data_IF_183098751557
#
_entry.id   IF_183098751557
#
_cell.length_a   1.000
_cell.length_b   1.000
_cell.length_c   1.000
_cell.angle_alpha   90.00
_cell.angle_beta   90.00
_cell.angle_gamma   90.00
#
_symmetry.space_group_name_H-M   'P 1'
#
loop_
_entity.id
_entity.type
_entity.pdbx_description
1 polymer ?
#
# COMPACT_ATOMS: atom_id res chain seq x y z
N UNK A 1 -0.39 -0.94 12.96
CA UNK A 1 -0.17 -0.70 14.25
C UNK A 1 -0.63 0.18 15.51
N UNK A 2 -0.60 -0.44 16.52
CA UNK A 2 -1.20 -0.27 17.77
C UNK A 2 -1.19 1.42 18.71
N UNK A 3 -0.23 1.58 18.26
CA UNK A 3 0.12 3.25 18.85
C UNK A 3 0.16 3.87 17.46
N UNK A 4 -0.29 5.32 17.50
CA UNK A 4 0.16 5.90 16.09
C UNK A 4 -1.19 6.32 15.45
N UNK A 5 -0.89 7.37 14.82
CA UNK A 5 -2.31 7.28 13.50
C UNK A 5 -1.73 7.39 12.07
N UNK A 6 -1.62 5.60 12.25
CA UNK A 6 -1.17 4.92 10.98
C UNK A 6 -1.66 3.32 10.58
N UNK A 7 -1.62 3.12 9.02
CA UNK A 7 -2.36 1.85 9.20
C UNK A 7 -4.00 1.85 9.53
N UNK A 8 -4.53 0.74 10.09
CA UNK A 8 -5.91 0.15 10.16
C UNK A 8 -6.39 1.33 11.39
N UNK A 9 -5.65 2.25 11.95
CA UNK A 9 -6.26 3.10 12.71
C UNK A 9 -6.53 4.46 12.44
N UNK A 10 -5.95 4.91 11.22
CA UNK A 10 -6.42 5.89 10.17
C UNK A 10 -7.42 5.49 9.61
N UNK A 11 -6.97 4.12 8.47
CA UNK A 11 -7.94 3.99 7.48
C UNK A 11 -9.19 3.92 7.89
N UNK A 12 -9.83 2.77 9.13
CA UNK A 12 -10.65 2.75 9.03
C UNK A 12 -11.83 3.62 10.00
N UNK A 13 -11.58 4.81 10.71
CA UNK A 13 -12.10 5.83 11.23
C UNK A 13 -12.50 6.54 9.41
N UNK A 14 -11.30 7.01 8.91
CA UNK A 14 -11.62 7.65 7.85
C UNK A 14 -12.70 7.34 6.59
N UNK A 15 -12.70 5.84 6.66
CA UNK A 15 -13.71 5.26 5.65
C UNK A 15 -15.20 5.40 6.20
N UNK A 16 -14.95 4.98 7.85
CA UNK A 16 -16.51 4.85 8.23
C UNK A 16 -16.84 6.47 8.27
N UNK A 17 -16.17 7.53 8.66
CA UNK A 17 -16.70 8.91 8.28
C UNK A 17 -17.25 9.07 6.53
N UNK A 18 -16.62 8.35 5.49
CA UNK A 18 -17.27 9.00 4.42
C UNK A 18 -18.32 7.50 4.54
N UNK A 19 -18.82 6.69 5.14
CA UNK A 19 -19.98 6.17 4.78
C UNK A 19 -19.84 4.90 4.38
N UNK A 20 -18.11 4.01 4.22
CA UNK A 20 -17.88 3.02 4.13
C UNK A 20 -17.94 1.83 4.90
N UNK A 21 -18.76 0.15 4.47
CA UNK A 21 -18.44 -0.12 5.45
C UNK A 21 -17.26 -1.09 5.01
N UNK A 22 -16.27 -1.11 6.50
CA UNK A 22 -15.02 -1.56 6.20
C UNK A 22 -14.65 -3.00 6.61
N UNK A 23 -14.06 -3.80 6.33
CA UNK A 23 -13.95 -5.32 6.97
C UNK A 23 -12.07 -5.28 6.84
N UNK A 24 -11.82 -5.10 8.27
CA UNK A 24 -10.34 -5.25 8.05
C UNK A 24 -9.73 -7.01 8.50
N UNK A 25 -8.47 -6.47 7.48
CA UNK A 25 -7.95 -8.43 7.65
C UNK A 25 -6.51 -8.01 8.08
N UNK A 26 -5.90 -8.01 9.35
CA UNK A 26 -4.75 -7.44 9.26
C UNK A 26 -3.61 -8.38 9.23
N UNK A 27 -2.28 -7.79 8.43
CA UNK A 27 -1.30 -8.71 7.88
C UNK A 27 -0.23 -8.51 9.21
N UNK A 28 -0.14 -7.83 9.84
CA UNK A 28 0.95 -7.83 11.08
C UNK A 28 0.22 -7.04 12.45
N UNK A 29 0.84 -7.51 13.63
CA UNK A 29 0.55 -6.55 14.55
C UNK A 29 2.00 -5.87 15.19
N UNK A 30 1.75 -4.55 14.98
CA UNK A 30 3.07 -3.71 15.61
C UNK A 30 2.34 -2.55 17.06
N UNK A 31 3.29 -2.68 17.41
CA UNK A 31 2.95 -2.07 18.92
C UNK A 31 3.11 -0.70 18.49
N UNK A 32 3.86 -0.10 17.91
CA UNK A 32 3.96 0.91 17.24
C UNK A 32 4.39 1.16 15.44
N UNK A 33 3.92 2.26 15.10
CA UNK A 33 4.56 2.57 13.58
C UNK A 33 6.21 2.19 13.93
N UNK A 34 6.66 2.43 12.12
CA UNK A 34 7.94 1.78 12.48
C UNK A 34 8.99 3.17 12.21
N UNK A 35 8.48 4.49 11.76
CA UNK A 35 9.28 5.33 11.86
C UNK A 35 9.90 6.27 13.14
N UNK A 36 11.29 6.75 13.04
CA UNK A 36 11.50 7.60 13.99
C UNK A 36 11.49 6.42 15.29
N UNK A 37 10.75 5.33 15.50
CA UNK A 37 10.19 4.69 16.98
C UNK A 37 11.05 3.36 16.96
N UNK A 38 11.67 2.67 17.39
CA UNK A 38 13.14 1.61 17.45
C UNK A 38 11.99 1.07 18.43
N UNK A 39 12.49 0.02 18.44
CA UNK A 39 12.33 -1.53 19.85
C UNK A 39 10.87 -1.83 19.92
N UNK A 40 10.37 -1.31 19.21
CA UNK A 40 8.85 -1.95 18.84
C UNK A 40 8.54 -3.68 18.20
N UNK A 41 7.75 -3.96 18.65
CA UNK A 41 7.45 -5.55 18.85
C UNK A 41 6.67 -5.74 17.44
N UNK A 42 6.83 -7.13 16.52
CA UNK A 42 6.34 -6.92 15.65
C UNK A 42 5.55 -8.69 15.72
N UNK A 43 4.73 -8.72 15.13
CA UNK A 43 4.15 -10.00 14.21
C UNK A 43 3.49 -10.37 13.57
N UNK A 44 3.76 -10.87 12.99
CA UNK A 44 3.24 -11.31 11.24
C UNK A 44 2.09 -12.48 11.52
N UNK A 45 1.17 -11.87 10.66
CA UNK A 45 0.13 -12.50 10.24
C UNK A 45 -0.37 -13.00 9.10
N UNK A 46 0.73 -13.32 8.32
CA UNK A 46 0.23 -14.26 6.95
C UNK A 46 -0.49 -15.51 7.06
N UNK A 47 0.23 -16.58 7.86
CA UNK A 47 -0.62 -17.55 8.20
C UNK A 47 -1.61 -17.69 8.76
N UNK A 48 -2.44 -16.75 9.23
CA UNK A 48 -3.79 -16.51 9.62
C UNK A 48 -4.24 -15.91 9.00
N UNK A 49 -3.91 -15.23 7.81
CA UNK A 49 -4.89 -14.34 6.52
C UNK A 49 -5.74 -15.96 6.18
N UNK A 50 -5.11 -16.73 5.78
CA UNK A 50 -5.84 -18.10 5.01
C UNK A 50 -7.00 -18.64 5.31
N UNK A 51 -6.62 -18.97 7.07
CA UNK A 51 -8.00 -19.03 7.69
C UNK A 51 -8.92 -18.11 7.75
N UNK A 52 -8.94 -16.82 8.23
CA UNK A 52 -9.93 -15.98 8.00
C UNK A 52 -10.34 -15.77 6.13
N UNK A 53 -9.89 -15.52 5.40
CA UNK A 53 -10.35 -15.27 3.87
C UNK A 53 -10.90 -16.53 3.33
N UNK A 54 -10.44 -18.07 4.18
CA UNK A 54 -11.45 -19.13 3.89
C UNK A 54 -12.89 -19.15 4.44
N UNK A 55 -12.66 -18.85 6.10
CA UNK A 55 -14.30 -18.26 6.52
C UNK A 55 -15.28 -17.68 5.72
N UNK A 56 -14.64 -16.31 5.29
CA UNK A 56 -15.19 -15.58 4.63
C UNK A 56 -16.01 -15.87 3.48
N UNK A 57 -14.99 -16.30 2.69
CA UNK A 57 -15.67 -16.97 1.36
C UNK A 57 -17.18 -18.22 1.96
N UNK A 58 -16.46 -19.18 2.90
CA UNK A 58 -17.79 -19.91 3.32
C UNK A 58 -18.78 -19.14 3.48
N UNK A 59 -18.82 -17.69 3.94
CA UNK A 59 -19.95 -16.79 4.03
C UNK A 59 -20.77 -16.10 3.13
N UNK A 60 -20.19 -16.32 1.93
CA UNK A 60 -20.49 -15.92 0.84
C UNK A 60 -20.34 -13.95 0.94
N UNK A 61 -19.49 -13.62 1.47
CA UNK A 61 -18.63 -12.53 1.60
C UNK A 61 -18.44 -12.19 0.57
N UNK A 62 -18.83 -10.60 0.10
CA UNK A 62 -18.35 -9.74 -1.26
C UNK A 62 -17.80 -8.65 -0.54
N UNK A 63 -16.63 -7.93 -1.75
CA UNK A 63 -16.35 -6.99 -1.55
C UNK A 63 -16.38 -5.62 -3.06
N UNK A 64 -17.06 -4.81 -2.34
CA UNK A 64 -16.77 -4.09 -3.71
C UNK A 64 -15.73 -3.49 -3.91
N UNK A 65 -15.10 -3.10 -2.79
CA UNK A 65 -13.36 -2.70 -3.26
C UNK A 65 -12.42 -3.33 -2.33
N UNK A 66 -11.49 -3.45 -2.54
CA UNK A 66 -9.92 -3.98 -1.86
C UNK A 66 -9.15 -3.06 -2.24
N UNK A 67 -9.01 -2.53 -0.44
CA UNK A 67 -7.86 -1.35 -0.02
C UNK A 67 -6.49 -2.08 0.20
N UNK A 68 -4.99 -2.49 -0.15
CA UNK A 68 -4.22 -2.83 0.37
C UNK A 68 -3.16 -2.27 0.84
N UNK A 69 -2.59 -2.12 2.28
CA UNK A 69 -1.71 -1.25 3.00
C UNK A 69 -0.63 -2.08 3.09
N UNK A 70 0.36 -2.22 4.32
CA UNK A 70 1.49 -3.05 4.65
C UNK A 70 1.11 -4.40 4.47
N UNK A 71 1.49 -5.32 3.35
CA UNK A 71 1.45 -6.38 3.48
C UNK A 71 2.61 -7.67 3.12
N UNK A 72 2.90 -8.52 4.10
CA UNK A 72 3.98 -9.57 4.31
C UNK A 72 3.83 -10.62 3.12
N UNK A 73 3.27 -10.49 2.81
CA UNK A 73 3.14 -11.89 1.61
C UNK A 73 1.68 -11.57 0.68
N UNK A 74 2.08 -11.23 -0.86
CA UNK A 74 1.12 -10.77 -2.19
C UNK A 74 0.28 -11.52 -2.76
N UNK A 75 0.36 -13.14 -3.02
CA UNK A 75 0.39 -13.82 -3.90
C UNK A 75 -1.52 -14.26 -3.28
N UNK A 76 -1.64 -14.38 -2.19
CA UNK A 76 -2.83 -15.33 -1.73
C UNK A 76 -4.19 -14.53 -1.65
N UNK A 77 -4.27 -12.93 -1.72
CA UNK A 77 -4.83 -12.17 -1.08
C UNK A 77 -5.80 -11.94 -2.49
N UNK A 78 -5.22 -11.68 -3.53
CA UNK A 78 -5.57 -11.49 -4.89
C UNK A 78 -6.69 -12.20 -5.33
N UNK A 79 -5.87 -14.12 -5.44
CA UNK A 79 -6.39 -14.71 -5.64
C UNK A 79 -7.87 -15.34 -5.10
N UNK A 80 -7.93 -15.01 -3.32
CA UNK A 80 -8.92 -15.19 -3.38
C UNK A 80 -9.97 -14.20 -3.19
N UNK A 81 -10.19 -13.03 -3.59
CA UNK A 81 -10.86 -12.24 -3.18
C UNK A 81 -11.02 -11.22 -4.46
N UNK A 82 -9.96 -11.13 -5.64
CA UNK A 82 -10.60 -10.44 -7.15
C UNK A 82 -11.71 -11.11 -7.69
N UNK A 83 -12.54 -10.11 -7.90
CA UNK A 83 -13.79 -10.11 -8.60
C UNK A 83 -13.40 -9.67 -9.97
N UNK A 84 -14.52 -9.34 -11.36
CA UNK A 84 -14.58 -8.59 -12.34
C UNK A 84 -14.91 -7.41 -12.06
N UNK A 85 -15.74 -6.93 -11.07
CA UNK A 85 -16.26 -5.92 -10.90
C UNK A 85 -15.56 -4.63 -9.53
N UNK A 86 -15.33 -5.69 -9.24
CA UNK A 86 -14.76 -5.31 -7.71
C UNK A 86 -12.97 -4.19 -7.78
N UNK A 87 -13.18 -3.16 -7.23
CA UNK A 87 -12.22 -2.03 -7.16
C UNK A 87 -10.79 -2.83 -6.48
N UNK A 88 -9.53 -2.36 -6.94
CA UNK A 88 -8.36 -2.88 -6.61
C UNK A 88 -7.87 -1.55 -6.03
N UNK A 89 -7.22 -1.14 -4.74
CA UNK A 89 -6.50 0.05 -4.35
C UNK A 89 -5.76 -0.77 -3.83
N UNK A 90 -4.19 -0.51 -4.40
CA UNK A 90 -2.72 -0.59 -3.83
C UNK A 90 -1.90 0.36 -3.11
N UNK A 91 -1.75 0.88 -1.86
CA UNK A 91 -1.15 1.68 -1.50
C UNK A 91 0.35 0.89 -1.28
N UNK A 92 1.02 1.14 -1.95
CA UNK A 92 2.26 0.00 -1.59
C UNK A 92 3.54 0.43 -0.87
N UNK A 93 2.57 0.39 0.20
CA UNK A 93 3.90 0.98 1.25
C UNK A 93 5.39 -0.20 1.41
N UNK A 94 6.50 0.65 1.17
CA UNK A 94 7.62 -0.06 1.17
C UNK A 94 8.44 1.11 1.83
N UNK A 95 8.69 2.18 1.88
CA UNK A 95 9.65 3.49 2.13
C UNK A 95 9.27 4.66 1.89
N UNK A 96 10.11 5.23 2.81
CA UNK A 96 9.96 7.36 2.68
C UNK A 96 11.84 7.50 2.77
N UNK A 97 11.71 8.86 1.93
CA UNK A 97 12.96 9.59 1.98
C UNK A 97 13.69 8.95 1.59
N UNK A 98 13.56 8.41 0.43
CA UNK A 98 14.64 7.93 -0.55
C UNK A 98 15.09 6.09 0.24
N UNK A 99 14.49 5.69 1.37
CA UNK A 99 14.76 4.63 2.05
C UNK A 99 13.66 3.52 2.08
N UNK A 100 14.47 2.50 1.67
CA UNK A 100 13.16 1.47 1.99
C UNK A 100 13.31 1.10 3.37
N UNK A 101 11.55 1.21 4.66
CA UNK A 101 11.63 0.41 5.38
C UNK A 101 12.73 -0.77 6.06
N UNK A 102 13.03 -0.81 6.89
CA UNK A 102 14.06 -2.15 7.73
C UNK A 102 13.56 -3.10 7.83
N UNK A 103 11.77 -3.72 7.82
CA UNK A 103 10.90 -4.52 7.38
C UNK A 103 11.79 -5.38 6.05
N UNK A 104 11.77 -4.42 5.40
CA UNK A 104 11.57 -4.97 3.86
C UNK A 104 12.44 -4.99 3.12
N UNK A 105 12.50 -6.20 1.60
CA UNK A 105 14.04 -5.91 1.06
C UNK A 105 13.78 -5.82 -0.31
N UNK A 106 14.56 -5.45 -1.22
CA UNK A 106 14.74 -5.59 -2.56
C UNK A 106 13.46 -6.53 -3.11
N UNK A 107 13.64 -7.99 -3.03
CA UNK A 107 13.00 -8.44 -3.81
C UNK A 107 11.29 -8.31 -3.05
N UNK A 108 11.12 -8.08 -2.12
CA UNK A 108 9.65 -7.51 -1.80
C UNK A 108 9.60 -6.42 -2.37
N UNK A 109 10.03 -5.36 -2.95
CA UNK A 109 9.91 -4.19 -3.99
C UNK A 109 9.65 -4.62 -4.91
N UNK A 110 10.46 -5.50 -5.65
CA UNK A 110 9.92 -6.59 -7.13
C UNK A 110 8.50 -7.35 -6.73
N UNK A 111 7.66 -8.03 -5.79
CA UNK A 111 6.92 -8.29 -5.21
C UNK A 111 5.63 -7.51 -5.49
N UNK A 112 5.92 -6.60 -4.80
CA UNK A 112 4.91 -5.09 -4.49
C UNK A 112 4.34 -4.46 -6.20
N UNK A 113 5.97 -4.43 -6.89
CA UNK A 113 5.22 -4.17 -8.09
C UNK A 113 4.59 -5.11 -9.24
N UNK A 114 4.76 -6.26 -9.09
CA UNK A 114 3.91 -7.24 -9.73
C UNK A 114 2.60 -6.80 -8.88
N UNK A 115 2.47 -6.64 -7.93
CA UNK A 115 0.94 -6.61 -7.10
C UNK A 115 0.18 -4.98 -7.82
N UNK A 116 1.01 -4.10 -7.76
CA UNK A 116 1.14 -2.90 -8.40
C UNK A 116 0.61 -2.89 -10.10
N UNK A 117 0.90 -3.89 -10.92
CA UNK A 117 0.26 -3.94 -11.98
C UNK A 117 -0.71 -4.92 -12.25
N UNK A 118 -1.20 -5.30 -10.95
CA UNK A 118 -3.01 -6.04 -10.95
C UNK A 118 -3.83 -4.94 -10.43
N UNK A 119 -2.98 -4.21 -10.04
CA UNK A 119 -3.85 -2.90 -9.48
C UNK A 119 -4.91 -1.83 -10.56
N UNK A 120 -6.28 -1.56 -9.82
CA UNK A 120 -6.54 -0.74 -10.90
C UNK A 120 -6.62 0.41 -10.18
N UNK A 121 -6.34 1.02 -9.14
CA UNK A 121 -5.49 2.44 -8.53
C UNK A 121 -4.38 1.91 -7.88
N UNK A 122 -3.21 2.53 -7.76
CA UNK A 122 -1.84 2.70 -7.02
C UNK A 122 -2.01 4.39 -6.12
N UNK A 123 -1.54 4.35 -4.83
CA UNK A 123 -1.02 5.42 -4.52
C UNK A 123 0.52 5.64 -3.90
N UNK A 124 0.94 5.38 -4.47
CA UNK A 124 2.69 5.78 -4.20
C UNK A 124 3.04 6.89 -3.87
N UNK A 125 4.28 7.18 -2.47
CA UNK A 125 4.86 8.07 -2.09
C UNK A 125 6.05 8.52 -3.33
N UNK A 126 6.98 9.20 -3.51
CA UNK A 126 8.16 9.93 -4.21
C UNK A 126 9.11 8.34 -4.38
N UNK A 127 9.56 8.36 -3.07
CA UNK A 127 10.35 7.08 -2.66
C UNK A 127 10.06 5.57 -3.23
N UNK A 128 8.08 4.79 -2.86
CA UNK A 128 7.87 3.81 -3.67
C UNK A 128 7.54 3.95 -5.02
N UNK A 129 7.49 5.50 -5.75
CA UNK A 129 7.69 5.64 -7.13
C UNK A 129 8.79 5.20 -7.58
N UNK A 130 9.67 5.70 -6.77
CA UNK A 130 11.29 5.26 -7.47
C UNK A 130 11.87 3.73 -7.48
N UNK A 131 11.14 3.49 -6.02
CA UNK A 131 11.30 1.97 -6.08
C UNK A 131 10.60 1.14 -6.91
N UNK A 132 9.43 0.95 -7.37
CA UNK A 132 8.38 0.21 -8.16
C UNK A 132 8.51 0.54 -9.46
N UNK A 133 9.92 1.72 -10.05
CA UNK A 133 10.14 2.15 -11.35
C UNK A 133 11.34 1.52 -11.67
N UNK A 134 12.34 1.37 -10.27
CA UNK A 134 13.82 0.91 -10.06
C UNK A 134 14.32 2.46 -10.99
N UNK A 135 14.64 3.58 -10.00
CA UNK A 135 15.01 4.67 -10.65
C UNK A 135 15.41 5.25 -9.60
N UNK A 136 16.19 5.73 -9.48
CA UNK A 136 17.14 6.50 -8.53
C UNK A 136 15.63 7.56 -7.47
N UNK A 137 15.99 7.48 -6.39
CA UNK A 137 15.19 8.98 -5.90
C UNK A 137 15.55 9.81 -5.74
N UNK A 138 14.91 11.11 -6.02
CA UNK A 138 15.19 12.59 -6.37
C UNK A 138 14.40 12.86 -4.94
N UNK A 139 14.75 13.77 -4.49
CA UNK A 139 14.07 14.38 -2.95
C UNK A 139 13.84 15.96 -3.80
N UNK A 140 12.36 16.49 -3.26
CA UNK A 140 11.93 18.13 -3.93
C UNK A 140 13.16 19.30 -3.75
N UNK A 141 12.01 20.51 -3.91
CA UNK A 141 11.27 20.70 -4.41
C UNK A 141 10.57 19.84 -6.13
N UNK A 142 9.77 19.88 -6.95
CA UNK A 142 9.51 18.90 -7.92
C UNK A 142 9.68 20.05 -8.96
N UNK A 143 9.54 19.54 -10.42
CA UNK A 143 8.63 20.38 -11.34
C UNK A 143 8.02 19.30 -12.02
N UNK A 144 6.69 20.17 -12.57
CA UNK A 144 5.56 18.97 -12.99
C UNK A 144 5.93 18.24 -14.11
N UNK A 145 6.84 18.77 -14.86
CA UNK A 145 7.83 17.58 -15.70
C UNK A 145 8.06 16.00 -15.37
N UNK A 146 8.65 16.85 -14.15
CA UNK A 146 9.35 15.42 -13.51
C UNK A 146 8.01 14.44 -12.74
N UNK A 147 7.37 15.01 -12.58
CA UNK A 147 5.95 14.63 -11.92
C UNK A 147 5.16 14.02 -12.61
N UNK A 148 4.77 15.02 -13.74
CA UNK A 148 4.11 14.04 -15.08
C UNK A 148 5.14 12.63 -15.80
N UNK A 149 6.27 12.86 -15.90
CA UNK A 149 6.79 11.79 -16.37
C UNK A 149 6.88 10.42 -15.40
N UNK A 150 6.68 11.01 -14.00
CA UNK A 150 6.91 9.85 -13.04
C UNK A 150 4.95 9.40 -13.10
N UNK A 151 4.45 10.13 -13.19
CA UNK A 151 2.76 9.36 -13.63
C UNK A 151 2.61 8.42 -14.85
N UNK A 152 3.10 8.89 -15.80
CA UNK A 152 3.13 8.11 -17.00
C UNK A 152 3.80 6.91 -17.01
N UNK A 153 4.93 7.01 -16.15
CA UNK A 153 5.76 5.35 -16.27
C UNK A 153 5.04 4.45 -15.48
N UNK A 154 4.57 5.18 -13.99
CA UNK A 154 3.70 4.51 -13.58
C UNK A 154 2.51 3.74 -14.23
N UNK A 155 1.59 4.55 -14.77
CA UNK A 155 0.51 4.27 -15.36
C UNK A 155 1.08 3.26 -16.58
N UNK A 156 2.11 3.33 -17.39
CA UNK A 156 2.52 2.00 -17.92
C UNK A 156 2.89 0.85 -17.37
N UNK A 157 3.12 0.80 -15.80
CA UNK A 157 3.13 -0.31 -15.50
C UNK A 157 1.78 -1.59 -15.37
N UNK A 158 0.89 -0.80 -15.07
CA UNK A 158 -0.59 -1.44 -15.58
C UNK A 158 -1.84 -1.02 -15.03
N UNK A 159 -1.64 -0.38 -13.93
CA UNK A 159 -2.52 0.26 -13.23
C UNK A 159 -3.87 1.53 -14.10
N UNK A 160 -4.75 1.77 -14.62
CA UNK A 160 -5.87 2.36 -14.67
C UNK A 160 -5.28 3.69 -13.74
N UNK A 161 -5.29 4.45 -12.85
CA UNK A 161 -4.90 5.36 -12.03
C UNK A 161 -4.10 4.88 -11.04
N UNK A 162 -3.12 6.21 -11.24
CA UNK A 162 -2.06 6.75 -10.30
C UNK A 162 -2.31 8.01 -9.58
N UNK A 163 -1.67 7.75 -8.45
CA UNK A 163 -2.30 9.27 -7.62
C UNK A 163 -0.82 9.58 -6.49
N UNK A 164 0.20 10.10 -7.03
CA UNK A 164 1.16 10.27 -6.60
C UNK A 164 1.15 11.43 -4.75
N UNK A 165 1.53 10.54 -3.94
CA UNK A 165 1.34 11.51 -2.62
C UNK A 165 2.76 11.99 -2.37
N UNK A 166 2.51 13.01 -1.40
CA UNK A 166 4.02 13.36 -1.02
C UNK A 166 4.57 14.49 -1.87
N UNK A 167 4.19 15.21 -2.97
CA UNK A 167 4.59 15.99 -3.99
C UNK A 167 4.35 17.67 -3.65
N UNK A 168 5.55 17.86 -3.89
CA UNK A 168 5.49 19.84 -3.73
C UNK A 168 6.26 20.24 -4.57
N UNK A 169 5.80 21.48 -5.40
CA UNK A 169 6.66 22.20 -6.04
C UNK A 169 7.28 23.27 -5.37
N UNK A 170 7.26 24.02 -4.63
CA UNK A 170 7.99 24.78 -3.05
C UNK A 170 8.26 24.57 -2.01
N UNK A 171 9.72 24.79 -1.15
CA UNK A 171 9.90 24.11 -0.20
C UNK A 171 8.62 24.72 1.04
N UNK A 172 7.38 25.41 0.66
CA UNK A 172 6.27 26.06 2.08
C UNK A 172 5.54 25.52 1.16
N UNK A 173 5.28 24.39 0.70
CA UNK A 173 4.16 23.66 0.54
C UNK A 173 3.71 22.65 0.47
#
# INVERSE_FOLDING_TARGET
SGFGKCSLTVALPILSAAGIETSALPTAILSTHTGGISGYTYRDLTEDMRPVMKHWKSLDIKFDAIYTGFLGSFEQFFDAFRQEDNLILVDPVMGDNGELYTVFTREFAAGMRMLCQKADIIVPNLTEAALLLDEPYHPGPYTHAYIESLLRKLGALGPQKVVLTGVYFKEDE
#
